data_IF_899618992581
#
_entry.id   IF_899618992581
#
_cell.length_a   1.000
_cell.length_b   1.000
_cell.length_c   1.000
_cell.angle_alpha   90.00
_cell.angle_beta   90.00
_cell.angle_gamma   90.00
#
_symmetry.space_group_name_H-M   'P 1'
#
loop_
_entity.id
_entity.type
_entity.pdbx_description
1 polymer ?
#
# COMPACT_ATOMS: atom_id res chain seq x y z
N UNK A 1 26.13 -14.52 21.05
CA UNK A 1 24.93 -15.18 20.07
C UNK A 1 25.02 -13.48 19.09
N UNK A 2 25.72 -14.14 18.00
CA UNK A 2 25.86 -13.01 17.31
C UNK A 2 24.12 -11.87 16.89
N UNK A 3 24.56 -10.69 17.17
CA UNK A 3 22.99 -9.71 17.36
C UNK A 3 22.49 -9.99 15.61
N UNK A 4 21.48 -11.01 15.72
CA UNK A 4 20.76 -10.50 14.42
C UNK A 4 20.48 -8.76 14.22
N UNK A 5 20.54 -8.93 13.33
CA UNK A 5 20.40 -7.01 12.64
C UNK A 5 18.44 -7.41 11.89
N UNK A 6 17.59 -6.50 12.66
CA UNK A 6 16.14 -6.65 12.37
C UNK A 6 16.13 -6.53 10.70
N UNK A 7 16.98 -5.92 10.31
CA UNK A 7 17.18 -5.22 8.99
C UNK A 7 17.44 -6.17 7.87
N UNK A 8 18.30 -6.88 8.04
CA UNK A 8 18.36 -8.36 7.63
C UNK A 8 17.64 -9.22 7.61
N UNK A 9 17.09 -9.31 8.58
CA UNK A 9 15.80 -10.42 8.70
C UNK A 9 14.17 -9.55 7.80
N UNK A 10 14.00 -8.72 7.46
CA UNK A 10 13.06 -7.62 6.81
C UNK A 10 13.30 -7.96 5.32
N UNK A 11 15.04 -7.63 4.75
CA UNK A 11 15.52 -7.71 4.10
C UNK A 11 15.09 -9.51 3.02
N UNK A 12 15.72 -10.67 3.97
CA UNK A 12 15.37 -12.15 3.80
C UNK A 12 13.74 -12.25 3.50
N UNK A 13 12.98 -12.01 4.56
CA UNK A 13 11.22 -11.87 4.58
C UNK A 13 11.27 -11.35 2.87
N UNK A 14 11.58 -9.86 3.06
CA UNK A 14 10.98 -9.39 1.43
C UNK A 14 11.59 -10.26 0.31
N UNK A 15 13.05 -10.70 0.29
CA UNK A 15 13.06 -11.83 -0.84
C UNK A 15 12.31 -12.63 -1.32
N UNK A 16 12.52 -13.21 -0.35
CA UNK A 16 11.35 -14.47 0.22
C UNK A 16 10.30 -14.22 -0.19
N UNK A 17 9.10 -12.90 -0.01
CA UNK A 17 8.09 -12.76 -0.57
C UNK A 17 8.04 -12.28 -1.93
N UNK A 18 8.73 -11.77 -2.77
CA UNK A 18 8.81 -11.20 -3.94
C UNK A 18 9.66 -12.06 -4.79
N UNK A 19 9.86 -13.42 -4.20
CA UNK A 19 10.04 -14.82 -5.01
C UNK A 19 8.93 -15.12 -5.38
N UNK A 20 7.86 -15.56 -3.99
CA UNK A 20 6.57 -16.04 -4.46
C UNK A 20 5.87 -15.33 -5.34
N UNK A 21 5.51 -14.20 -5.13
CA UNK A 21 4.44 -12.56 -5.91
C UNK A 21 5.32 -12.62 -7.26
N UNK A 22 6.68 -13.04 -7.47
CA UNK A 22 7.06 -13.15 -9.20
C UNK A 22 6.52 -14.69 -9.53
N UNK A 23 6.95 -15.92 -8.96
CA UNK A 23 6.28 -17.19 -9.50
C UNK A 23 4.54 -16.91 -9.78
N UNK A 24 3.48 -16.59 -9.27
CA UNK A 24 2.34 -15.73 -9.12
C UNK A 24 1.84 -14.93 -10.53
N UNK A 25 2.79 -14.26 -10.50
CA UNK A 25 2.56 -13.13 -11.73
C UNK A 25 3.18 -13.75 -13.14
N UNK A 26 4.27 -14.11 -12.89
CA UNK A 26 4.77 -15.56 -14.21
C UNK A 26 3.36 -16.59 -14.32
N UNK A 27 2.61 -17.07 -13.73
CA UNK A 27 1.77 -18.12 -13.99
C UNK A 27 0.36 -17.33 -14.51
N UNK A 28 0.31 -16.15 -13.94
CA UNK A 28 -0.94 -15.11 -14.25
C UNK A 28 -1.01 -13.99 -15.70
N UNK A 29 0.57 -14.46 -16.42
CA UNK A 29 0.97 -13.14 -17.34
C UNK A 29 0.82 -12.04 -16.94
N UNK A 30 1.18 -11.76 -16.15
CA UNK A 30 1.72 -10.14 -15.15
C UNK A 30 2.91 -10.28 -14.87
N UNK A 31 3.76 -8.74 -14.56
CA UNK A 31 4.73 -8.41 -14.51
C UNK A 31 5.09 -8.08 -12.90
N UNK A 32 5.93 -8.19 -11.83
CA UNK A 32 5.49 -7.86 -10.39
C UNK A 32 4.88 -6.07 -10.51
N UNK A 33 5.42 -5.33 -11.10
CA UNK A 33 4.70 -4.13 -11.00
C UNK A 33 3.88 -3.80 -11.51
N UNK A 34 2.67 -4.76 -12.04
CA UNK A 34 1.23 -4.64 -12.07
C UNK A 34 1.10 -4.91 -10.85
N UNK A 35 1.37 -6.35 -10.22
CA UNK A 35 0.63 -6.62 -8.84
C UNK A 35 1.21 -5.65 -8.06
N UNK A 36 2.19 -4.97 -7.58
CA UNK A 36 2.55 -3.56 -6.55
C UNK A 36 1.47 -2.59 -6.73
N UNK A 37 1.27 -1.87 -8.25
CA UNK A 37 0.52 -0.94 -8.54
C UNK A 37 -0.86 -1.22 -8.10
N UNK A 38 -1.64 -2.53 -8.30
CA UNK A 38 -2.77 -2.94 -8.29
C UNK A 38 -2.96 -3.18 -6.60
N UNK A 39 -2.12 -3.91 -6.12
CA UNK A 39 -2.09 -4.19 -4.35
C UNK A 39 -2.13 -2.70 -3.62
N UNK A 40 -1.35 -1.57 -3.83
CA UNK A 40 -1.55 -0.23 -3.13
C UNK A 40 -2.61 -0.40 -3.56
N UNK A 41 -3.03 0.65 -4.85
CA UNK A 41 -5.17 0.81 -5.29
C UNK A 41 -5.80 0.03 -4.17
N UNK A 42 -5.50 -1.09 -4.56
CA UNK A 42 -6.76 -1.67 -3.27
C UNK A 42 -6.42 -1.40 -1.73
N UNK A 43 -5.88 -0.99 -1.15
CA UNK A 43 -4.79 -0.59 -0.08
C UNK A 43 -4.94 0.80 0.13
N UNK A 44 -5.18 1.62 -0.09
CA UNK A 44 -5.25 3.20 -0.38
C UNK A 44 -6.39 3.65 0.17
N UNK A 45 -6.73 4.72 0.42
CA UNK A 45 -7.55 5.91 0.73
C UNK A 45 -7.59 6.56 -0.35
N UNK A 46 -8.30 7.13 0.02
CA UNK A 46 -9.16 8.22 -1.88
C UNK A 46 -7.96 9.80 -1.75
N UNK A 47 -7.31 10.34 -1.15
CA UNK A 47 -6.02 10.84 -0.71
C UNK A 47 -4.86 10.61 -1.61
N UNK A 48 -4.67 9.04 -1.44
CA UNK A 48 -3.72 8.18 -1.94
C UNK A 48 -3.92 7.49 -3.55
N UNK A 49 -4.76 7.75 -4.14
CA UNK A 49 -4.97 6.75 -5.10
C UNK A 49 -4.94 7.89 -6.33
N UNK A 50 -3.85 8.68 -6.11
CA UNK A 50 -3.12 9.49 -8.00
C UNK A 50 -2.04 8.54 -7.86
N UNK A 51 -1.56 9.02 -9.56
CA UNK A 51 -0.13 8.48 -9.91
C UNK A 51 0.54 9.33 -8.89
N UNK A 52 0.73 10.41 -8.67
CA UNK A 52 1.62 10.98 -7.66
C UNK A 52 1.76 10.33 -6.52
N UNK A 53 0.73 10.00 -5.76
CA UNK A 53 0.52 9.21 -4.29
C UNK A 53 1.85 7.38 -4.79
N UNK A 54 1.13 7.44 -6.16
CA UNK A 54 1.71 5.76 -6.24
C UNK A 54 2.76 5.63 -6.42
N UNK A 55 3.50 7.39 -7.06
CA UNK A 55 5.13 7.62 -7.77
C UNK A 55 5.72 7.18 -6.23
N UNK A 56 5.32 8.09 -5.45
CA UNK A 56 5.92 8.19 -4.17
C UNK A 56 5.95 6.88 -3.12
N UNK A 57 4.79 6.08 -3.43
CA UNK A 57 4.85 5.08 -2.21
C UNK A 57 5.47 3.57 -2.74
N UNK A 58 5.76 3.75 -4.73
CA UNK A 58 6.60 2.52 -4.71
C UNK A 58 7.82 2.87 -5.01
N UNK A 59 8.27 4.33 -4.59
CA UNK A 59 9.75 4.75 -5.42
C UNK A 59 10.02 4.60 -6.71
N UNK A 60 8.93 4.71 -7.70
CA UNK A 60 9.02 4.60 -9.16
C UNK A 60 9.52 5.65 -9.73
N UNK A 61 9.76 6.05 -11.23
CA UNK A 61 9.79 6.89 -11.83
C UNK A 61 7.96 7.31 -12.60
N UNK A 62 8.00 8.84 -12.67
CA UNK A 62 6.86 8.88 -13.21
C UNK A 62 6.22 8.10 -14.69
N UNK A 63 7.27 8.08 -15.07
CA UNK A 63 7.25 7.75 -16.51
C UNK A 63 7.42 5.98 -16.25
N UNK A 64 7.52 5.27 -15.75
CA UNK A 64 6.96 3.79 -15.35
C UNK A 64 6.15 3.82 -14.88
N UNK A 65 5.39 4.75 -13.65
CA UNK A 65 3.82 4.29 -13.50
C UNK A 65 2.78 4.79 -14.47
N UNK A 66 3.08 5.66 -14.78
CA UNK A 66 2.39 6.06 -16.65
C UNK A 66 1.90 4.97 -17.40
N UNK A 67 3.63 4.64 -17.93
CA UNK A 67 3.40 3.32 -18.87
C UNK A 67 2.62 2.29 -18.12
N UNK A 68 2.57 2.15 -16.49
CA UNK A 68 2.17 0.80 -15.85
C UNK A 68 0.91 1.07 -15.88
N UNK A 69 0.17 1.72 -15.67
CA UNK A 69 -1.39 2.79 -15.68
C UNK A 69 -1.82 2.59 -16.69
N UNK A 70 -1.50 3.12 -17.79
CA UNK A 70 -1.76 2.64 -19.43
C UNK A 70 -2.14 1.15 -19.78
N UNK A 71 -0.90 0.42 -19.10
CA UNK A 71 -1.36 -0.71 -19.47
C UNK A 71 -2.29 -1.75 -18.46
N UNK A 72 -2.37 -1.45 -17.53
CA UNK A 72 -3.14 -1.99 -16.39
C UNK A 72 -4.77 -1.23 -17.28
N UNK A 73 -4.80 0.24 -17.48
CA UNK A 73 -6.20 0.56 -17.76
C UNK A 73 -6.91 -0.35 -18.70
N UNK A 74 -6.09 -0.38 -19.80
CA UNK A 74 -5.99 -1.04 -21.35
C UNK A 74 -6.10 -2.68 -21.12
N UNK A 75 -5.89 -3.35 -20.09
CA UNK A 75 -6.61 -4.33 -19.69
C UNK A 75 -7.57 -4.46 -19.24
N UNK A 76 -8.15 -3.40 -18.26
CA UNK A 76 -9.67 -3.06 -17.65
C UNK A 76 -9.49 -3.76 -15.89
N UNK A 77 -8.28 -3.31 -15.93
CA UNK A 77 -7.89 -4.03 -14.14
C UNK A 77 -7.86 -2.43 -13.42
N UNK A 78 -7.84 -1.28 -13.78
CA UNK A 78 -7.95 -0.03 -12.93
C UNK A 78 -8.96 0.72 -14.25
N UNK A 79 -9.38 2.10 -13.53
CA UNK A 79 -9.82 3.37 -14.25
C UNK A 79 -9.54 4.49 -13.54
N UNK A 80 -9.32 5.39 -15.01
CA UNK A 80 -8.52 6.71 -14.04
C UNK A 80 -9.81 7.51 -14.49
N UNK A 81 -10.08 8.24 -13.48
CA UNK A 81 -11.56 9.70 -13.43
C UNK A 81 -10.83 10.87 -13.17
N UNK A 82 -10.96 11.88 -13.96
CA UNK A 82 -10.39 13.19 -13.70
C UNK A 82 -10.97 13.91 -12.50
N UNK A 83 -10.51 14.43 -11.58
CA UNK A 83 -11.43 15.10 -9.87
C UNK A 83 -12.51 16.00 -10.84
N UNK A 84 -13.40 16.11 -9.92
CA UNK A 84 -14.29 16.80 -10.17
C UNK A 84 -14.43 18.58 -9.88
N UNK A 85 -13.34 18.78 -8.70
CA UNK A 85 -13.21 20.08 -8.36
C UNK A 85 -12.00 20.70 -8.85
N UNK A 86 -10.81 19.70 -8.99
CA UNK A 86 -9.67 20.09 -10.16
C UNK A 86 -9.15 19.20 -11.21
N UNK A 87 -9.59 19.42 -12.37
CA UNK A 87 -9.61 18.56 -13.72
C UNK A 87 -8.09 18.17 -13.55
N UNK A 88 -6.96 18.61 -13.12
CA UNK A 88 -5.81 18.58 -13.49
C UNK A 88 -5.36 17.01 -12.52
N UNK A 89 -5.91 16.98 -11.38
CA UNK A 89 -5.98 15.83 -10.93
C UNK A 89 -6.53 14.72 -11.28
N UNK A 90 -6.21 13.17 -11.29
CA UNK A 90 -6.78 12.06 -11.43
C UNK A 90 -6.68 11.00 -10.69
N UNK A 91 -7.76 10.59 -10.13
CA UNK A 91 -7.89 9.22 -9.15
C UNK A 91 -8.18 8.02 -9.98
N UNK A 92 -7.47 7.07 -9.31
CA UNK A 92 -7.18 5.46 -9.95
C UNK A 92 -8.00 4.92 -9.12
N UNK A 93 -8.65 4.14 -9.86
CA UNK A 93 -9.79 3.14 -9.33
C UNK A 93 -9.49 1.48 -9.36
N UNK A 94 -9.32 0.51 -8.64
CA UNK A 94 -9.55 -0.86 -9.14
C UNK A 94 -10.62 -1.15 -9.56
N UNK A 95 -10.71 -2.14 -10.63
CA UNK A 95 -12.09 -2.75 -11.45
C UNK A 95 -11.88 -4.13 -10.79
N UNK A 96 -12.85 -4.91 -10.74
CA UNK A 96 -13.68 -6.03 -10.66
C UNK A 96 -12.73 -7.23 -10.97
N UNK A 97 -12.29 -7.11 -12.25
CA UNK A 97 -11.24 -8.00 -12.98
C UNK A 97 -9.66 -7.68 -11.98
N UNK A 98 -9.62 -6.12 -12.06
CA UNK A 98 -8.41 -6.02 -11.08
C UNK A 98 -8.03 -6.57 -9.94
N UNK A 99 -9.01 -6.25 -9.32
CA UNK A 99 -9.43 -7.31 -7.65
C UNK A 99 -8.98 -8.55 -7.73
N UNK A 100 -10.20 -9.23 -8.70
CA UNK A 100 -9.80 -10.75 -8.92
C UNK A 100 -8.54 -11.54 -9.24
N UNK A 101 -7.90 -10.67 -10.33
CA UNK A 101 -7.00 -11.15 -10.59
C UNK A 101 -5.32 -10.86 -9.49
N UNK A 102 -5.52 -9.54 -8.67
CA UNK A 102 -5.13 -9.24 -7.69
C UNK A 102 -5.04 -10.14 -6.58
N UNK A 103 -6.33 -10.98 -6.52
CA UNK A 103 -6.32 -11.85 -4.93
C UNK A 103 -5.43 -13.17 -5.74
N UNK A 104 -5.78 -13.32 -6.77
CA UNK A 104 -4.77 -14.64 -7.53
C UNK A 104 -3.45 -14.79 -7.21
N UNK A 105 -3.37 -13.14 -7.39
CA UNK A 105 -1.16 -13.11 -7.50
C UNK A 105 -0.61 -13.45 -6.33
N UNK A 106 -2.04 -12.68 -5.01
CA UNK A 106 -1.53 -12.75 -3.51
C UNK A 106 -0.62 -13.86 -3.30
N UNK A 107 0.16 -14.02 -2.39
CA UNK A 107 0.69 -15.10 -1.91
C UNK A 107 0.06 -15.55 -0.42
N UNK A 108 -1.60 -15.49 -0.81
CA UNK A 108 -2.27 -16.01 0.69
C UNK A 108 -2.10 -17.18 1.12
N UNK A 109 -1.65 -18.19 0.83
CA UNK A 109 -1.30 -19.21 0.59
C UNK A 109 0.08 -19.22 1.67
N UNK A 110 1.04 -18.69 1.09
CA UNK A 110 2.49 -18.71 2.05
C UNK A 110 1.92 -17.94 3.41
N UNK A 111 1.04 -16.79 3.08
CA UNK A 111 0.57 -16.08 4.32
C UNK A 111 0.15 -17.01 5.77
N UNK A 112 -1.12 -17.44 5.10
CA UNK A 112 -1.63 -18.51 5.98
C UNK A 112 -1.12 -19.43 6.45
N UNK A 113 -0.42 -20.52 5.72
CA UNK A 113 0.74 -21.39 6.38
C UNK A 113 1.73 -21.13 7.31
N UNK A 114 2.11 -19.81 6.91
CA UNK A 114 3.67 -18.95 8.27
C UNK A 114 2.59 -18.72 9.23
N UNK A 115 1.47 -18.06 8.84
CA UNK A 115 0.94 -17.69 10.20
C UNK A 115 0.23 -19.13 10.75
N UNK A 116 0.03 -20.32 10.37
CA UNK A 116 -0.22 -21.49 11.44
C UNK A 116 0.59 -22.13 12.09
N UNK A 117 2.26 -21.67 11.24
CA UNK A 117 3.18 -22.55 12.20
C UNK A 117 3.82 -21.69 12.99
N UNK A 118 3.82 -19.84 12.94
CA UNK A 118 4.05 -18.81 13.76
C UNK A 118 3.72 -18.98 15.38
N UNK A 119 2.11 -19.62 15.44
CA UNK A 119 1.60 -19.35 16.36
C UNK A 119 1.98 -18.47 17.27
N UNK A 120 1.28 -16.75 17.27
CA UNK A 120 1.58 -15.87 17.79
C UNK A 120 0.66 -15.96 19.31
N UNK A 121 1.44 -15.84 20.44
CA UNK A 121 0.59 -15.40 21.88
C UNK A 121 1.09 -13.90 22.13
N UNK A 122 1.82 -13.39 21.51
CA UNK A 122 2.29 -12.27 21.90
C UNK A 122 2.12 -10.59 20.64
N UNK A 123 1.51 -10.08 20.94
CA UNK A 123 1.61 -8.62 19.52
C UNK A 123 2.92 -8.00 19.70
N UNK A 124 3.86 -8.09 18.63
CA UNK A 124 5.11 -7.69 18.37
C UNK A 124 4.79 -6.82 17.31
N UNK A 125 3.64 -5.87 16.69
CA UNK A 125 3.24 -5.35 16.21
C UNK A 125 4.23 -3.66 16.17
N UNK A 126 4.92 -3.53 17.41
CA UNK A 126 5.01 -2.13 17.60
C UNK A 126 6.67 -1.93 17.21
N UNK A 127 7.66 -3.53 16.79
CA UNK A 127 8.37 -3.24 16.77
C UNK A 127 8.92 -3.21 15.43
N UNK A 128 7.65 -3.56 14.45
CA UNK A 128 7.92 -3.25 12.88
C UNK A 128 7.44 -2.27 12.84
N UNK A 129 6.39 -1.41 13.63
CA UNK A 129 5.57 -0.12 13.05
C UNK A 129 7.16 0.94 13.39
N UNK A 130 7.88 0.47 14.76
CA UNK A 130 9.29 1.47 15.29
C UNK A 130 10.03 1.37 13.90
N UNK A 131 10.56 0.21 13.05
CA UNK A 131 11.58 -0.43 12.28
C UNK A 131 11.18 0.64 11.28
N UNK A 132 9.60 0.54 10.72
CA UNK A 132 9.29 1.33 9.08
C UNK A 132 9.62 2.74 9.35
N UNK A 133 8.71 3.13 10.83
CA UNK A 133 9.52 4.56 11.12
C UNK A 133 10.54 5.13 11.33
N UNK A 134 11.45 4.27 11.57
CA UNK A 134 12.85 4.79 11.65
C UNK A 134 13.10 4.95 9.81
N UNK A 135 13.04 3.81 9.44
CA UNK A 135 13.79 3.89 8.17
C UNK A 135 13.05 5.07 7.12
N UNK A 136 11.47 5.30 7.54
CA UNK A 136 10.81 6.78 6.89
C UNK A 136 11.99 8.04 7.29
N UNK A 137 12.23 8.20 8.23
CA UNK A 137 12.64 9.06 8.80
C UNK A 137 14.21 9.28 8.56
N UNK A 138 14.70 8.14 7.97
CA UNK A 138 16.22 8.01 7.58
C UNK A 138 16.00 8.11 6.24
N UNK A 139 15.06 7.68 5.26
CA UNK A 139 15.29 8.44 4.14
C UNK A 139 14.94 9.22 3.73
N UNK A 140 14.57 10.61 5.08
CA UNK A 140 14.02 11.71 4.46
C UNK A 140 12.49 11.72 4.06
N UNK A 141 12.19 10.55 3.24
CA UNK A 141 10.66 10.56 2.59
C UNK A 141 9.53 11.22 3.47
N UNK A 142 8.33 11.31 2.46
CA UNK A 142 7.29 11.83 2.96
C UNK A 142 6.86 10.04 3.30
N UNK A 143 6.55 10.31 5.03
CA UNK A 143 5.83 8.90 5.86
C UNK A 143 4.43 8.43 4.98
N UNK A 144 4.07 7.19 5.16
CA UNK A 144 3.20 6.59 4.80
C UNK A 144 2.17 5.90 6.22
N UNK A 145 1.28 5.37 6.15
CA UNK A 145 0.40 4.63 6.68
C UNK A 145 -0.92 4.65 7.15
N UNK A 146 -1.45 3.42 8.11
CA UNK A 146 -2.69 3.69 7.99
C UNK A 146 -3.44 4.80 8.44
N UNK A 147 -4.58 5.51 8.28
CA UNK A 147 -4.93 7.10 8.31
C UNK A 147 -5.21 7.12 9.29
N UNK A 148 -5.64 6.03 10.01
CA UNK A 148 -6.11 5.92 11.35
C UNK A 148 -4.63 6.46 12.42
N UNK A 149 -3.57 5.93 12.41
CA UNK A 149 -2.37 6.15 12.81
C UNK A 149 -1.70 7.71 11.97
N UNK A 150 -2.32 8.49 11.94
CA UNK A 150 -2.19 9.89 11.18
C UNK A 150 -2.49 11.24 12.49
N UNK A 151 -0.94 11.64 12.33
CA UNK A 151 -1.47 12.95 13.58
C UNK A 151 -2.77 13.42 13.38
N UNK A 152 -2.93 13.77 11.87
CA UNK A 152 -4.57 14.21 11.78
C UNK A 152 -5.75 13.65 11.62
N UNK A 153 -5.51 12.50 12.47
CA UNK A 153 -7.06 11.63 11.85
C UNK A 153 -7.27 11.78 13.67
N UNK A 154 -8.34 12.59 13.94
CA UNK A 154 -9.16 12.83 14.86
C UNK A 154 -10.73 12.15 14.40
N UNK A 155 -11.17 10.99 15.98
CA UNK A 155 -12.54 10.57 16.24
C UNK A 155 -13.87 11.58 16.80
N UNK A 156 -14.55 11.87 16.22
CA UNK A 156 -15.66 12.24 16.53
C UNK A 156 -16.47 11.50 17.30
N UNK A 157 -18.03 12.38 17.65
CA UNK A 157 -18.87 11.30 17.95
C UNK A 157 -20.04 10.78 16.87
N UNK A 158 -19.89 11.15 15.60
CA UNK A 158 -20.53 11.04 14.39
C UNK A 158 -19.26 10.04 13.35
N UNK A 159 -18.17 9.99 13.87
CA UNK A 159 -17.22 8.86 12.60
C UNK A 159 -16.02 9.22 13.13
N UNK A 160 -15.00 9.39 11.87
CA UNK A 160 -13.78 10.09 11.89
C UNK A 160 -13.49 11.43 10.88
N UNK A 161 -12.45 12.46 11.00
CA UNK A 161 -11.84 13.78 10.59
C UNK A 161 -10.74 13.68 10.20
N UNK A 162 -10.24 14.24 9.15
CA UNK A 162 -9.00 14.35 8.85
C UNK A 162 -8.84 16.19 8.86
N UNK A 163 -7.77 16.33 10.09
CA UNK A 163 -7.81 17.84 10.37
C UNK A 163 -6.93 18.65 9.26
N UNK A 164 -6.11 17.36 8.27
CA UNK A 164 -5.25 18.24 7.63
C UNK A 164 -5.86 18.76 6.57
N UNK A 165 -7.51 18.32 5.55
CA UNK A 165 -7.79 18.38 4.56
C UNK A 165 -9.08 18.91 4.80
N UNK A 166 -9.66 18.81 6.27
CA UNK A 166 -11.27 19.37 7.18
C UNK A 166 -12.62 18.48 6.67
N UNK A 167 -12.16 17.27 6.22
CA UNK A 167 -13.23 16.51 5.17
C UNK A 167 -13.36 15.42 6.34
N UNK A 168 -14.56 14.49 6.38
CA UNK A 168 -15.05 13.87 7.30
C UNK A 168 -14.25 12.43 6.13
N UNK A 169 -13.94 11.77 7.43
CA UNK A 169 -13.20 9.95 6.69
C UNK A 169 -14.61 9.00 7.48
N UNK A 170 -14.71 8.12 6.16
CA UNK A 170 -15.34 6.44 6.37
C UNK A 170 -14.45 5.55 7.36
N UNK A 171 -14.93 4.54 7.66
CA UNK A 171 -13.99 3.42 8.41
C UNK A 171 -13.16 2.89 7.60
N UNK A 172 -13.44 2.96 6.24
CA UNK A 172 -12.69 2.24 5.06
C UNK A 172 -11.42 3.08 4.96
N UNK A 173 -11.71 4.63 5.25
CA UNK A 173 -10.72 5.52 4.85
C UNK A 173 -9.72 5.38 5.95
N UNK A 174 -10.01 5.07 7.19
CA UNK A 174 -9.35 5.11 8.24
C UNK A 174 -8.43 3.83 8.70
N UNK A 175 -8.84 3.09 7.76
CA UNK A 175 -7.60 1.54 7.60
C UNK A 175 -6.78 1.34 6.35
N UNK A 176 -7.21 2.34 5.57
CA UNK A 176 -6.03 2.42 4.12
C UNK A 176 -5.03 3.15 4.32
N UNK A 177 -3.83 2.84 3.71
CA UNK A 177 -2.80 4.02 3.31
C UNK A 177 -3.29 5.58 3.19
N UNK A 178 -2.16 6.26 3.71
CA UNK A 178 -2.50 7.88 3.59
C UNK A 178 -1.09 8.65 3.19
N UNK A 179 -1.19 9.30 2.44
CA UNK A 179 -0.15 9.83 1.55
C UNK A 179 0.22 10.84 2.54
N UNK A 180 -0.78 11.40 3.17
CA UNK A 180 -1.21 12.34 4.44
C UNK A 180 -0.51 11.71 5.62
N UNK A 181 -0.41 10.99 5.61
CA UNK A 181 0.09 10.36 6.94
C UNK A 181 1.04 11.46 7.34
N UNK A 182 1.46 11.10 8.32
CA UNK A 182 2.52 12.28 9.59
C UNK A 182 2.51 11.57 10.57
N UNK A 183 3.75 10.95 10.93
CA UNK A 183 3.38 10.67 12.42
C UNK A 183 4.19 11.68 13.48
N UNK A 184 3.70 11.38 14.68
CA UNK A 184 3.96 12.67 15.99
C UNK A 184 5.77 13.28 16.03
#
# INVERSE_FOLDING_TARGET
MEKVDVFDLIERMSALIRSEERKKCTELGLQPVHLQVMDYLSRCNRYSDTPAALTNYLGMTRGTVSQTLQLLEKKGYIKKTADVNDRRMVHLSLLTEGDTILNKARPEDLYSQASAIFNENESQENVFVNALTALQKANKSQSFGLCKTCKYFTRTSDGFFCDLTKEPLSQSDSEKICQEHTVC
#
